data_IF_878150289735
#
_entry.id   IF_878150289735
#
_cell.length_a   1.000
_cell.length_b   1.000
_cell.length_c   1.000
_cell.angle_alpha   90.00
_cell.angle_beta   90.00
_cell.angle_gamma   90.00
#
_symmetry.space_group_name_H-M   'P 1'
#
loop_
_entity.id
_entity.type
_entity.pdbx_description
1 polymer ?
#
# COMPACT_ATOMS: atom_id res chain seq x y z
N UNK A 1 -18.35 25.48 27.85
CA UNK A 1 -18.08 24.80 28.46
C UNK A 1 -16.89 24.55 29.26
N UNK A 2 -16.05 24.89 30.54
CA UNK A 2 -14.98 25.18 31.12
C UNK A 2 -13.90 24.92 31.08
N UNK A 3 -13.06 25.23 30.95
CA UNK A 3 -11.49 24.44 30.56
C UNK A 3 -11.17 23.07 31.18
N UNK A 4 -11.86 23.08 32.64
CA UNK A 4 -11.40 21.91 33.40
C UNK A 4 -12.17 20.89 32.91
N UNK A 5 -13.51 21.21 32.35
CA UNK A 5 -14.07 20.05 31.47
C UNK A 5 -13.32 19.26 30.51
N UNK A 6 -12.62 20.31 29.86
CA UNK A 6 -11.89 19.85 28.47
C UNK A 6 -11.18 19.03 28.67
N UNK A 7 -9.89 19.35 29.89
CA UNK A 7 -9.44 18.95 30.74
C UNK A 7 -9.15 17.43 31.04
N UNK A 8 -10.55 17.43 31.74
CA UNK A 8 -11.22 16.12 31.85
C UNK A 8 -11.09 15.07 30.64
N UNK A 9 -11.79 15.16 29.81
CA UNK A 9 -12.12 14.79 28.67
C UNK A 9 -10.87 14.61 28.02
N UNK A 10 -9.93 15.48 27.77
CA UNK A 10 -8.35 14.66 27.47
C UNK A 10 -8.10 13.83 28.05
N UNK A 11 -7.99 13.96 29.09
CA UNK A 11 -7.01 12.80 30.03
C UNK A 11 -8.07 11.47 30.15
N UNK A 12 -9.16 11.52 29.63
CA UNK A 12 -10.20 10.60 29.67
C UNK A 12 -9.93 10.07 28.32
N UNK A 13 -9.77 10.20 26.81
CA UNK A 13 -9.06 9.92 26.08
C UNK A 13 -7.68 9.11 26.18
N UNK A 14 -6.39 10.07 27.18
CA UNK A 14 -5.48 9.21 27.28
C UNK A 14 -5.83 7.88 28.17
N UNK A 15 -6.35 8.22 28.78
CA UNK A 15 -6.14 6.92 29.86
C UNK A 15 -7.08 5.49 28.70
N UNK A 16 -7.79 6.11 27.89
CA UNK A 16 -8.48 5.27 26.87
C UNK A 16 -7.54 4.43 26.07
N UNK A 17 -6.32 5.45 25.72
CA UNK A 17 -5.11 5.00 24.72
C UNK A 17 -4.43 3.86 25.48
N UNK A 18 -4.00 4.22 26.19
CA UNK A 18 -3.15 3.43 27.51
C UNK A 18 -4.02 1.92 27.10
N UNK A 19 -5.24 2.00 27.33
CA UNK A 19 -5.95 0.84 27.22
C UNK A 19 -6.09 0.36 25.89
N UNK A 20 -6.61 0.59 24.97
CA UNK A 20 -6.14 0.34 23.05
C UNK A 20 -4.71 -0.29 23.09
N UNK A 21 -3.65 0.79 23.35
CA UNK A 21 -2.56 0.41 23.00
C UNK A 21 -2.04 -1.32 23.79
N UNK A 22 -2.95 -1.39 25.13
CA UNK A 22 -2.80 -2.58 25.99
C UNK A 22 -3.36 -4.08 24.96
N UNK A 23 -4.54 -3.43 24.23
CA UNK A 23 -5.68 -4.22 23.87
C UNK A 23 -5.17 -4.94 22.78
N UNK A 24 -4.22 -3.72 21.71
CA UNK A 24 -3.63 -4.14 20.22
C UNK A 24 -2.54 -5.64 20.52
N UNK A 25 -1.72 -5.10 21.83
CA UNK A 25 -0.58 -6.36 22.15
C UNK A 25 -0.89 -7.50 22.50
N UNK A 26 -2.64 -7.48 22.86
CA UNK A 26 -3.05 -9.25 23.17
C UNK A 26 -4.15 -9.68 21.90
N UNK A 27 -3.84 -9.42 20.64
CA UNK A 27 -4.86 -9.38 19.88
C UNK A 27 -3.96 -11.07 19.62
N UNK A 28 -4.97 -11.72 18.81
CA UNK A 28 -4.63 -13.34 18.72
C UNK A 28 -3.84 -13.56 17.43
N UNK A 29 -3.96 -12.19 16.35
CA UNK A 29 -3.56 -12.03 14.86
C UNK A 29 -2.11 -12.32 14.53
N UNK A 30 -1.58 -12.03 16.29
CA UNK A 30 0.32 -11.69 16.03
C UNK A 30 0.76 -13.30 16.38
N UNK A 31 -0.28 -14.46 16.37
CA UNK A 31 0.14 -16.36 15.79
C UNK A 31 0.67 -15.86 14.48
N UNK A 32 -0.02 -15.39 13.43
CA UNK A 32 0.36 -15.43 12.19
C UNK A 32 1.57 -14.37 11.80
N UNK A 33 1.96 -15.14 10.62
CA UNK A 33 3.14 -14.95 9.89
C UNK A 33 3.18 -13.01 9.34
N UNK A 34 4.40 -12.33 9.53
CA UNK A 34 4.04 -11.06 9.12
C UNK A 34 3.51 -10.74 7.82
N UNK A 35 4.19 -11.63 7.24
CA UNK A 35 3.83 -11.69 5.55
C UNK A 35 1.92 -12.33 5.58
N UNK A 36 1.88 -12.82 6.25
CA UNK A 36 -0.19 -13.04 5.99
C UNK A 36 -0.63 -11.63 6.53
N UNK A 37 -0.56 -11.41 7.46
CA UNK A 37 -1.10 -10.10 7.91
C UNK A 37 -1.17 -8.84 7.31
N UNK A 38 0.79 -8.54 6.65
CA UNK A 38 0.55 -7.91 5.47
C UNK A 38 -0.17 -7.47 3.93
N UNK A 39 0.16 -9.47 3.44
CA UNK A 39 -0.57 -9.53 2.64
C UNK A 39 -2.25 -9.44 2.40
N UNK A 40 -2.86 -10.01 3.89
CA UNK A 40 -4.06 -9.62 3.96
C UNK A 40 -4.87 -8.07 3.95
N UNK A 41 -3.91 -7.02 4.46
CA UNK A 41 -3.99 -5.72 4.72
C UNK A 41 -3.87 -5.16 2.83
N UNK A 42 -3.51 -5.62 2.50
CA UNK A 42 -2.72 -5.23 0.57
C UNK A 42 -4.26 -5.52 0.05
N UNK A 43 -4.46 -6.85 0.35
CA UNK A 43 -5.54 -7.42 -0.79
C UNK A 43 -7.02 -6.83 -0.08
N UNK A 44 -6.90 -6.51 1.43
CA UNK A 44 -8.52 -5.82 1.21
C UNK A 44 -7.95 -4.35 0.88
N UNK A 45 -7.17 -3.32 0.69
CA UNK A 45 -6.91 -2.52 0.00
C UNK A 45 -7.37 -2.23 -1.70
N UNK A 46 -6.69 -3.68 -2.49
CA UNK A 46 -7.79 -4.11 -3.52
C UNK A 46 -9.12 -4.34 -3.76
N UNK A 47 -9.55 -5.09 -2.48
CA UNK A 47 -11.21 -5.42 -2.41
C UNK A 47 -12.03 -3.77 -2.49
N UNK A 48 -11.53 -2.98 -1.79
CA UNK A 48 -12.04 -1.87 -1.53
C UNK A 48 -11.97 -0.86 -2.49
N UNK A 49 -10.82 -0.38 -3.06
CA UNK A 49 -10.94 -0.08 -4.38
C UNK A 49 -11.38 -1.06 -5.94
N UNK A 50 -11.70 -2.35 -5.87
CA UNK A 50 -12.68 -2.70 -7.04
C UNK A 50 -14.21 -2.60 -6.17
N UNK A 51 -14.28 -3.10 -5.28
CA UNK A 51 -15.93 -3.05 -4.86
C UNK A 51 -16.68 -1.75 -4.52
N UNK A 52 -15.42 -0.91 -4.69
CA UNK A 52 -16.14 0.50 -4.05
C UNK A 52 -16.58 1.14 -2.80
N UNK A 53 -16.37 0.62 -1.80
CA UNK A 53 -17.02 0.40 -0.70
C UNK A 53 -16.97 1.34 0.18
N UNK A 54 -17.19 2.27 -0.20
CA UNK A 54 -17.39 3.73 0.64
C UNK A 54 -15.91 4.16 1.12
N UNK A 55 -14.93 3.54 1.21
CA UNK A 55 -13.83 4.18 1.74
C UNK A 55 -12.74 4.28 0.77
N UNK A 56 -11.57 4.76 0.97
CA UNK A 56 -10.60 4.81 -0.05
C UNK A 56 -9.12 3.77 -0.02
N UNK A 57 -8.86 3.21 -0.79
CA UNK A 57 -7.51 2.47 -0.97
C UNK A 57 -6.16 3.21 -0.37
N UNK A 58 -6.19 4.13 -0.46
CA UNK A 58 -5.23 5.13 -0.17
C UNK A 58 -5.12 5.51 1.33
N UNK A 59 -6.26 5.68 1.64
CA UNK A 59 -6.49 5.93 3.11
C UNK A 59 -6.45 4.68 3.79
N UNK A 60 -7.24 3.75 3.27
CA UNK A 60 -6.94 2.41 3.89
C UNK A 60 -5.53 2.23 4.21
N UNK A 61 -4.62 1.97 3.26
CA UNK A 61 -3.17 2.06 3.45
C UNK A 61 -2.13 3.02 4.19
N UNK A 62 -2.87 4.53 3.90
CA UNK A 62 -2.37 4.70 4.99
C UNK A 62 -2.62 4.76 6.69
N UNK A 63 -3.40 3.74 6.89
CA UNK A 63 -3.46 3.36 8.29
C UNK A 63 -2.67 2.23 8.54
N UNK A 64 -2.75 1.32 7.15
CA UNK A 64 -2.14 0.29 7.54
C UNK A 64 -0.58 0.39 7.90
N UNK A 65 0.28 1.46 7.52
CA UNK A 65 1.14 2.30 7.41
C UNK A 65 1.79 2.50 9.30
N UNK A 66 0.33 3.20 9.83
CA UNK A 66 0.73 3.63 11.03
C UNK A 66 1.04 2.29 11.86
N UNK A 67 0.49 1.11 11.72
CA UNK A 67 0.57 -0.28 12.44
C UNK A 67 1.54 -1.15 12.26
N UNK A 68 2.05 -1.03 10.70
CA UNK A 68 3.04 -1.31 10.51
C UNK A 68 4.13 -2.12 11.75
N UNK A 69 4.15 -0.95 11.94
CA UNK A 69 5.70 -1.35 13.52
C UNK A 69 5.15 -2.26 14.41
N UNK A 70 4.00 -2.22 14.93
CA UNK A 70 3.62 -2.91 15.55
C UNK A 70 2.92 -4.39 14.91
N UNK A 71 3.36 -4.75 13.40
CA UNK A 71 2.45 -5.52 12.94
C UNK A 71 4.39 -6.75 12.80
N UNK A 72 5.19 -5.45 12.55
CA UNK A 72 6.94 -6.14 12.55
C UNK A 72 7.52 -6.72 14.34
N UNK A 73 6.91 -5.93 14.79
CA UNK A 73 7.24 -6.19 16.57
C UNK A 73 6.59 -7.16 16.67
N UNK A 74 5.48 -7.62 16.89
CA UNK A 74 4.56 -8.49 17.21
C UNK A 74 4.41 -10.03 16.74
N UNK A 75 4.21 -9.84 15.05
CA UNK A 75 3.82 -11.29 14.57
C UNK A 75 5.02 -11.86 14.37
N UNK A 76 4.46 -13.43 13.99
CA UNK A 76 5.14 -14.69 14.41
C UNK A 76 5.92 -14.10 12.77
N UNK A 77 7.28 -15.17 13.28
CA UNK A 77 8.46 -14.69 12.24
C UNK A 77 7.84 -15.56 10.83
N UNK A 78 8.04 -15.41 9.41
CA UNK A 78 7.51 -15.85 8.04
C UNK A 78 7.52 -14.99 7.36
N UNK A 79 8.41 -15.08 6.32
CA UNK A 79 8.56 -14.59 5.08
C UNK A 79 9.23 -15.00 3.59
N UNK A 80 8.38 -16.05 3.61
CA UNK A 80 8.80 -17.03 2.59
C UNK A 80 7.70 -17.66 1.62
N UNK A 81 6.47 -17.34 2.10
CA UNK A 81 5.46 -18.21 1.43
C UNK A 81 5.03 -17.10 0.22
N UNK A 82 4.21 -17.92 -0.68
CA UNK A 82 3.27 -17.20 -2.08
C UNK A 82 2.60 -16.66 -1.48
N UNK A 83 1.70 -15.45 -2.24
CA UNK A 83 0.69 -14.77 -1.99
C UNK A 83 -0.39 -15.66 -1.87
N UNK A 84 -1.32 -16.28 -2.10
CA UNK A 84 -2.11 -17.42 -1.71
C UNK A 84 -1.96 -18.39 -0.77
N UNK A 85 -0.52 -18.64 -0.62
CA UNK A 85 -0.38 -19.74 0.68
C UNK A 85 -0.37 -18.14 2.23
N UNK A 86 -0.22 -16.91 2.17
CA UNK A 86 -0.16 -16.43 3.32
C UNK A 86 -1.68 -15.84 3.12
N UNK A 87 -2.52 -15.96 2.06
CA UNK A 87 -3.91 -15.37 2.37
C UNK A 87 -4.60 -16.31 3.22
N UNK A 88 -4.41 -17.86 2.42
CA UNK A 88 -5.18 -18.97 2.64
C UNK A 88 -5.00 -19.19 4.86
N UNK A 89 -3.67 -18.94 5.07
CA UNK A 89 -3.37 -19.24 6.36
C UNK A 89 -4.54 -18.98 7.25
N UNK A 90 -4.87 -17.50 6.94
CA UNK A 90 -5.82 -16.95 7.53
C UNK A 90 -7.33 -16.87 7.47
N UNK A 91 -7.62 -17.38 6.28
CA UNK A 91 -9.17 -17.37 5.79
C UNK A 91 -10.43 -18.10 5.99
N UNK A 92 -9.85 -19.49 7.24
CA UNK A 92 -10.56 -20.17 8.04
C UNK A 92 -10.90 -19.40 9.20
N UNK A 93 -10.11 -18.71 9.93
CA UNK A 93 -10.22 -18.29 11.03
C UNK A 93 -11.26 -17.06 11.65
N UNK A 94 -12.27 -16.69 11.37
CA UNK A 94 -12.58 -15.99 11.66
C UNK A 94 -12.30 -15.02 12.42
N UNK A 95 -11.77 -14.82 13.73
CA UNK A 95 -10.69 -13.66 14.76
C UNK A 95 -9.72 -13.19 13.52
N UNK A 96 -9.20 -13.49 12.83
CA UNK A 96 -8.04 -13.14 11.97
C UNK A 96 -8.98 -12.19 11.53
N UNK A 97 -9.75 -12.05 11.05
CA UNK A 97 -10.34 -10.60 9.91
C UNK A 97 -10.87 -9.98 10.77
N UNK A 98 -11.11 -10.34 12.23
CA UNK A 98 -11.86 -8.96 13.03
C UNK A 98 -10.72 -8.53 13.59
N UNK A 99 -9.44 -9.20 14.19
CA UNK A 99 -8.30 -8.59 14.52
C UNK A 99 -7.72 -7.67 13.51
N UNK A 100 -7.68 -7.97 12.79
CA UNK A 100 -6.87 -7.34 10.99
C UNK A 100 -7.86 -5.66 11.09
N UNK A 101 -9.43 -5.66 11.57
CA UNK A 101 -10.06 -4.60 11.78
C UNK A 101 -10.34 -4.02 12.34
N UNK A 102 -9.50 -4.66 13.47
CA UNK A 102 -9.05 -3.90 15.46
C UNK A 102 -7.36 -2.89 15.01
N UNK A 103 -6.62 -3.76 13.76
CA UNK A 103 -5.70 -2.75 13.68
C UNK A 103 -5.91 -2.00 12.81
N UNK A 104 -6.67 -2.02 11.64
CA UNK A 104 -6.73 -0.58 10.87
C UNK A 104 -7.61 0.43 11.55
N UNK A 105 -8.64 0.19 12.49
CA UNK A 105 -9.19 0.87 13.40
C UNK A 105 -8.17 1.58 14.29
N UNK A 106 -7.41 0.96 14.96
CA UNK A 106 -5.75 1.68 16.15
C UNK A 106 -5.41 2.25 14.80
N UNK A 107 -4.97 2.09 13.77
CA UNK A 107 -4.36 3.00 12.96
C UNK A 107 -4.60 3.82 12.65
N UNK A 108 -6.44 4.39 12.48
CA UNK A 108 -7.04 5.63 12.55
C UNK A 108 -6.93 5.91 13.45
N UNK A 109 -7.15 5.68 14.38
CA UNK A 109 -6.99 6.14 15.63
C UNK A 109 -5.08 6.74 16.51
N UNK A 110 -4.47 6.40 15.58
CA UNK A 110 -3.29 6.81 15.64
C UNK A 110 -2.98 7.96 14.92
N UNK A 111 -3.41 8.18 13.90
CA UNK A 111 -3.93 9.40 12.45
C UNK A 111 -4.49 10.26 13.55
N UNK A 112 -5.18 10.29 14.77
CA UNK A 112 -6.52 11.20 15.08
C UNK A 112 -5.48 11.97 16.44
N UNK A 113 -5.17 10.78 17.31
CA UNK A 113 -4.79 11.24 18.50
C UNK A 113 -3.71 12.09 18.90
N UNK A 114 -2.27 12.26 17.52
CA UNK A 114 -1.47 13.15 17.73
C UNK A 114 -1.94 14.69 17.66
N UNK A 115 -3.01 14.99 16.67
CA UNK A 115 -4.29 16.33 16.69
C UNK A 115 -4.99 16.71 17.71
N UNK A 116 -5.26 15.54 18.22
CA UNK A 116 -6.13 15.83 20.05
C UNK A 116 -4.96 16.10 21.00
N UNK A 117 -3.99 15.90 20.66
CA UNK A 117 -2.44 16.30 21.58
C UNK A 117 -2.06 17.44 21.51
N UNK A 118 -2.17 17.69 20.32
CA UNK A 118 -2.03 19.01 20.11
C UNK A 118 -2.39 19.98 20.07
N UNK A 119 -4.36 19.94 20.69
CA UNK A 119 -4.96 20.48 20.89
C UNK A 119 -6.02 21.27 19.75
N UNK A 120 -5.98 20.68 18.75
CA UNK A 120 -6.34 20.98 17.29
C UNK A 120 -7.49 20.83 17.32
N UNK A 121 -8.65 20.14 18.18
CA UNK A 121 -10.24 19.73 17.91
C UNK A 121 -10.03 19.73 19.79
N UNK A 122 -11.51 21.19 19.71
CA UNK A 122 -12.55 20.73 20.44
C UNK A 122 -13.11 19.28 20.65
N UNK A 123 -12.71 18.88 22.10
CA UNK A 123 -13.63 17.07 22.01
C UNK A 123 -14.88 17.34 22.95
N UNK A 124 -16.32 16.99 22.47
CA UNK A 124 -17.38 16.88 23.08
C UNK A 124 -17.73 15.36 23.37
N UNK A 125 -18.11 14.70 24.59
CA UNK A 125 -18.85 13.79 24.82
C UNK A 125 -20.04 13.58 24.30
N UNK A 126 -20.00 12.60 23.53
CA UNK A 126 -21.70 12.47 23.63
C UNK A 126 -22.49 11.64 23.71
N UNK A 127 -21.77 9.80 23.78
CA UNK A 127 -22.00 9.04 24.63
C UNK A 127 -21.52 8.56 25.59
N UNK A 128 -21.45 7.24 26.24
CA UNK A 128 -20.02 6.76 27.13
C UNK A 128 -19.27 6.59 26.48
N UNK A 129 -19.28 6.08 25.36
CA UNK A 129 -18.04 5.62 24.31
C UNK A 129 -17.87 6.19 23.02
N UNK A 130 -18.07 7.69 22.88
CA UNK A 130 -18.28 8.26 21.67
C UNK A 130 -18.35 9.85 22.02
N UNK A 131 -17.06 10.42 20.92
CA UNK A 131 -16.41 11.48 21.15
C UNK A 131 -16.76 12.08 19.64
N UNK A 132 -17.10 13.42 19.87
CA UNK A 132 -17.61 14.70 18.54
C UNK A 132 -16.08 15.40 18.81
N UNK A 133 -15.37 15.54 17.70
CA UNK A 133 -14.26 16.32 17.26
C UNK A 133 -14.58 17.36 16.56
N UNK A 134 -14.30 18.70 16.87
CA UNK A 134 -14.57 19.91 15.77
C UNK A 134 -13.14 20.76 16.04
N UNK A 135 -13.11 21.84 14.75
CA UNK A 135 -11.70 22.30 15.51
C UNK A 135 -12.26 23.58 16.13
N UNK A 136 -11.15 24.00 16.75
CA UNK A 136 -11.26 24.83 18.09
C UNK A 136 -11.63 26.57 17.35
N UNK A 137 -11.46 26.49 16.36
CA UNK A 137 -11.74 28.08 15.15
C UNK A 137 -11.98 27.44 13.80
N UNK A 138 -12.48 28.78 13.55
CA UNK A 138 -12.93 28.40 11.62
C UNK A 138 -11.26 28.86 10.89
N UNK A 139 -10.78 29.25 11.33
CA UNK A 139 -9.20 29.91 11.07
C UNK A 139 -8.70 28.93 10.89
N UNK A 140 -8.57 27.96 12.16
CA UNK A 140 -7.72 26.43 12.17
C UNK A 140 -8.56 25.16 10.69
N UNK A 141 -10.01 24.94 11.18
CA UNK A 141 -10.11 24.65 10.00
C UNK A 141 -10.08 25.12 8.82
N UNK A 142 -9.90 26.20 7.99
CA UNK A 142 -9.83 26.79 6.65
C UNK A 142 -8.16 26.44 6.94
N UNK A 143 -7.46 26.53 7.77
CA UNK A 143 -5.78 26.45 7.50
C UNK A 143 -5.72 24.77 6.86
N UNK A 144 -5.95 23.63 8.18
CA UNK A 144 -6.18 22.00 7.72
C UNK A 144 -6.52 22.35 6.23
N UNK A 145 -7.94 22.47 5.95
CA UNK A 145 -8.39 22.71 4.59
C UNK A 145 -7.22 23.04 3.37
N UNK A 146 -6.92 24.00 3.79
CA UNK A 146 -5.65 25.00 2.95
C UNK A 146 -4.56 24.02 2.44
N UNK A 147 -3.70 23.04 3.76
CA UNK A 147 -2.77 22.25 4.07
C UNK A 147 -3.30 21.34 2.94
N UNK A 148 -4.18 20.95 3.64
CA UNK A 148 -4.50 19.60 2.88
C UNK A 148 -4.80 19.74 0.85
N UNK A 149 -5.34 20.66 0.87
CA UNK A 149 -5.25 21.02 -0.72
C UNK A 149 -4.07 21.21 -1.26
N UNK A 150 -3.17 21.99 -0.58
CA UNK A 150 -1.92 22.36 -1.24
C UNK A 150 -0.74 21.21 -1.09
N UNK A 151 -1.35 19.94 -0.20
CA UNK A 151 -0.66 18.32 0.15
C UNK A 151 -0.95 17.97 -1.22
N UNK A 152 -2.58 17.82 -1.41
CA UNK A 152 -2.85 17.31 -2.84
C UNK A 152 -2.72 17.85 -4.02
N UNK A 153 -2.56 19.00 -4.15
CA UNK A 153 -2.13 19.90 -5.60
C UNK A 153 -0.88 19.58 -6.38
N UNK A 154 -0.01 19.78 -5.28
CA UNK A 154 1.67 18.49 -5.72
C UNK A 154 1.54 16.96 -5.86
N UNK A 155 0.50 16.19 -5.50
CA UNK A 155 0.10 14.76 -5.96
C UNK A 155 0.50 14.61 -7.37
N UNK A 156 0.53 14.16 -7.75
CA UNK A 156 0.98 13.76 -9.80
C UNK A 156 -0.27 13.57 -10.07
N UNK A 157 -0.46 14.59 -11.00
CA UNK A 157 -1.67 13.95 -11.94
C UNK A 157 -1.54 13.34 -13.08
N UNK A 158 -2.24 11.82 -12.50
CA UNK A 158 -2.23 10.70 -12.82
C UNK A 158 -3.52 11.07 -13.90
N UNK A 159 -3.35 10.98 -15.36
CA UNK A 159 -4.30 10.84 -16.37
C UNK A 159 -4.50 9.15 -16.93
N UNK A 160 -6.00 9.03 -16.74
CA UNK A 160 -6.58 7.46 -16.65
C UNK A 160 -5.52 7.04 -18.18
N UNK A 161 -5.30 5.52 -18.29
CA UNK A 161 -4.66 5.03 -19.50
C UNK A 161 -5.70 5.10 -20.45
N UNK A 162 -5.32 5.74 -21.49
CA UNK A 162 -6.53 6.14 -22.93
C UNK A 162 -7.03 4.65 -23.61
N UNK A 163 -6.26 3.49 -23.40
CA UNK A 163 -6.69 2.54 -23.91
C UNK A 163 -7.10 1.40 -23.00
N UNK A 164 -7.56 1.79 -21.63
CA UNK A 164 -7.69 0.89 -21.17
C UNK A 164 -8.77 -0.19 -20.92
N UNK A 165 -9.93 0.37 -21.88
CA UNK A 165 -10.84 -0.88 -21.98
C UNK A 165 -10.32 -1.85 -23.15
N UNK A 166 -9.30 -1.44 -24.51
CA UNK A 166 -8.79 -2.50 -25.39
C UNK A 166 -7.74 -3.47 -24.58
N UNK A 167 -6.79 -2.87 -23.38
CA UNK A 167 -6.57 -4.20 -22.57
C UNK A 167 -6.89 -4.91 -21.82
N UNK A 168 -7.96 -4.17 -21.13
CA UNK A 168 -9.44 -5.15 -20.30
C UNK A 168 -9.68 -6.26 -21.50
N UNK A 169 -10.48 -5.92 -22.25
CA UNK A 169 -10.71 -7.03 -23.53
C UNK A 169 -9.65 -7.77 -24.01
N UNK A 170 -8.67 -7.29 -24.24
CA UNK A 170 -6.87 -8.19 -24.42
C UNK A 170 -7.41 -9.22 -23.27
N UNK A 171 -6.87 -8.74 -22.39
CA UNK A 171 -7.10 -9.77 -20.86
C UNK A 171 -7.89 -10.58 -20.87
N UNK A 172 -9.49 -10.60 -20.96
CA UNK A 172 -10.59 -11.24 -21.23
C UNK A 172 -10.26 -12.12 -22.27
N UNK A 173 -9.92 -12.37 -23.49
CA UNK A 173 -9.93 -12.77 -24.92
C UNK A 173 -8.44 -13.55 -24.33
N UNK A 174 -7.70 -13.34 -23.81
CA UNK A 174 -6.53 -14.09 -23.33
C UNK A 174 -6.86 -15.16 -22.34
N UNK A 175 -7.28 -14.99 -21.35
CA UNK A 175 -8.17 -15.74 -20.40
C UNK A 175 -9.18 -17.31 -21.34
N UNK A 176 -10.36 -16.22 -21.61
CA UNK A 176 -10.82 -17.48 -22.91
C UNK A 176 -10.07 -18.55 -23.73
N UNK A 177 -8.88 -17.97 -23.81
CA UNK A 177 -7.92 -19.10 -24.47
C UNK A 177 -7.18 -19.98 -24.10
N UNK A 178 -7.58 -19.71 -22.67
CA UNK A 178 -6.57 -20.68 -21.62
C UNK A 178 -4.89 -20.24 -21.18
N UNK A 179 -4.60 -19.51 -21.46
CA UNK A 179 -3.38 -18.39 -21.43
C UNK A 179 -3.32 -17.33 -20.10
N UNK A 180 -2.90 -18.50 -19.23
CA UNK A 180 -2.93 -18.06 -18.14
C UNK A 180 -1.49 -17.52 -17.17
N UNK A 181 -0.25 -18.04 -17.82
CA UNK A 181 0.41 -17.32 -17.56
C UNK A 181 1.17 -15.79 -18.43
N UNK A 182 2.06 -15.38 -17.91
CA UNK A 182 3.00 -14.56 -18.90
C UNK A 182 3.63 -14.38 -19.86
N UNK A 183 3.05 -13.88 -20.71
CA UNK A 183 3.98 -14.77 -22.60
C UNK A 183 4.04 -13.19 -22.92
N UNK A 184 5.24 -13.11 -24.37
CA UNK A 184 5.26 -12.45 -24.97
C UNK A 184 4.50 -10.95 -25.54
N UNK A 185 2.87 -11.64 -25.90
CA UNK A 185 2.07 -10.67 -26.05
C UNK A 185 1.67 -9.76 -24.76
N UNK A 186 1.65 -10.11 -23.86
CA UNK A 186 1.53 -8.80 -22.77
C UNK A 186 2.49 -7.54 -22.72
N UNK A 187 4.04 -8.05 -23.44
CA UNK A 187 4.92 -7.26 -23.19
C UNK A 187 4.82 -5.46 -23.60
N UNK A 188 4.11 -5.47 -24.85
CA UNK A 188 3.59 -4.17 -25.46
C UNK A 188 2.53 -3.53 -24.81
N UNK A 189 2.12 -4.36 -24.00
CA UNK A 189 0.69 -3.61 -23.15
C UNK A 189 1.68 -2.54 -21.98
N UNK A 190 2.17 -3.66 -21.31
CA UNK A 190 3.11 -3.04 -20.33
C UNK A 190 4.24 -2.28 -20.75
N UNK A 191 4.78 -1.88 -22.24
CA UNK A 191 5.98 -0.93 -22.35
C UNK A 191 4.77 0.20 -23.20
N UNK A 192 3.55 0.13 -23.56
CA UNK A 192 2.34 1.12 -23.78
C UNK A 192 1.82 1.68 -22.41
N UNK A 193 1.74 0.89 -21.49
CA UNK A 193 1.26 1.87 -20.01
C UNK A 193 2.75 2.33 -19.39
N UNK A 194 3.86 1.59 -19.33
CA UNK A 194 5.38 2.98 -19.41
C UNK A 194 5.13 4.44 -19.92
N UNK A 195 5.24 3.74 -21.13
CA UNK A 195 5.14 5.23 -21.77
C UNK A 195 3.94 6.63 -21.44
N UNK A 196 2.49 5.76 -21.16
CA UNK A 196 1.85 6.43 -20.46
C UNK A 196 2.63 7.24 -19.32
N UNK A 197 2.68 6.20 -18.46
CA UNK A 197 2.80 6.86 -16.94
C UNK A 197 4.46 7.99 -17.06
N UNK A 198 5.31 7.45 -18.04
CA UNK A 198 6.50 8.44 -18.53
C UNK A 198 6.01 9.92 -19.35
N UNK A 199 4.80 10.05 -19.79
CA UNK A 199 4.31 11.32 -20.50
C UNK A 199 3.32 12.14 -19.48
N UNK A 200 2.80 11.33 -18.48
CA UNK A 200 1.50 11.63 -17.28
C UNK A 200 1.90 11.95 -16.28
N UNK A 201 3.08 11.56 -16.11
CA UNK A 201 3.73 11.47 -14.29
C UNK A 201 4.48 13.45 -14.55
N UNK A 202 3.90 14.08 -14.63
CA UNK A 202 4.11 15.72 -13.49
C UNK A 202 4.40 15.62 -12.19
N UNK A 203 5.85 16.05 -11.94
CA UNK A 203 5.99 16.27 -10.51
C UNK A 203 6.83 17.66 -10.81
N UNK A 204 6.62 18.40 -9.49
CA UNK A 204 7.62 19.37 -9.02
C UNK A 204 8.77 19.25 -8.73
N UNK A 205 9.82 19.71 -9.76
CA UNK A 205 11.33 19.43 -9.41
C UNK A 205 11.29 19.94 -8.20
N UNK A 206 11.81 19.75 -7.25
CA UNK A 206 12.40 20.88 -5.87
C UNK A 206 14.14 21.14 -6.53
N UNK A 207 14.23 19.71 -6.35
CA UNK A 207 16.02 19.95 -6.85
C UNK A 207 16.65 19.66 -8.45
N UNK A 208 17.31 20.55 -8.81
CA UNK A 208 18.09 20.06 -10.25
C UNK A 208 19.04 19.11 -9.64
N UNK A 209 18.89 18.43 -11.28
CA UNK A 209 19.84 16.96 -11.77
C UNK A 209 21.11 17.60 -11.11
N UNK A 210 22.30 18.21 -11.05
CA UNK A 210 23.54 18.22 -10.52
C UNK A 210 23.29 17.98 -9.20
N UNK A 211 22.84 18.42 -8.24
CA UNK A 211 22.45 17.93 -6.66
C UNK A 211 22.15 16.83 -6.83
N UNK A 212 21.37 16.35 -7.66
CA UNK A 212 20.43 14.70 -7.44
C UNK A 212 21.62 13.96 -7.51
N UNK A 213 22.04 13.75 -8.49
CA UNK A 213 23.16 12.75 -8.82
C UNK A 213 24.56 13.10 -8.00
N UNK A 214 24.67 14.28 -7.46
CA UNK A 214 26.25 14.58 -6.47
C UNK A 214 25.43 14.00 -5.28
N UNK A 215 24.29 13.88 -4.89
CA UNK A 215 23.96 13.22 -3.60
C UNK A 215 23.24 11.99 -3.16
N UNK A 216 22.57 11.77 -4.56
CA UNK A 216 21.37 10.79 -4.69
C UNK A 216 21.93 9.29 -5.92
N UNK A 217 22.92 9.88 -6.91
CA UNK A 217 23.03 9.25 -7.96
C UNK A 217 22.47 8.70 -8.98
N UNK A 218 21.29 9.37 -8.94
CA UNK A 218 20.38 9.70 -10.04
C UNK A 218 19.99 11.25 -10.72
N UNK A 219 19.25 11.68 -11.58
CA UNK A 219 18.58 12.07 -11.93
C UNK A 219 17.31 12.14 -11.88
N UNK A 220 16.49 13.33 -12.27
CA UNK A 220 15.10 13.31 -12.01
C UNK A 220 14.43 12.97 -13.37
N UNK A 221 15.09 12.72 -14.44
CA UNK A 221 15.02 11.74 -15.39
C UNK A 221 14.95 10.13 -15.10
N UNK A 222 16.32 10.02 -14.26
CA UNK A 222 16.26 8.05 -14.18
C UNK A 222 15.36 7.78 -12.93
N UNK A 223 14.62 9.09 -12.26
CA UNK A 223 13.33 8.96 -11.43
C UNK A 223 12.26 8.64 -12.12
N UNK A 224 12.24 9.22 -12.65
CA UNK A 224 10.36 8.93 -13.66
C UNK A 224 10.46 7.95 -14.61
N UNK A 225 11.73 7.59 -14.77
CA UNK A 225 11.84 5.91 -16.06
C UNK A 225 11.78 5.19 -14.66
N UNK A 226 12.01 5.23 -13.40
CA UNK A 226 12.03 3.74 -12.46
C UNK A 226 10.52 3.77 -12.17
N UNK A 227 9.56 5.21 -11.61
CA UNK A 227 8.76 4.73 -11.19
C UNK A 227 7.93 4.68 -12.19
N UNK A 228 7.74 5.31 -13.56
CA UNK A 228 7.30 4.78 -14.46
C UNK A 228 7.52 3.55 -14.59
N UNK A 229 8.30 2.45 -15.00
CA UNK A 229 8.14 1.25 -14.59
C UNK A 229 7.47 0.20 -13.62
N UNK A 230 7.76 1.01 -12.47
CA UNK A 230 6.85 0.21 -11.73
C UNK A 230 5.05 0.39 -11.56
N UNK A 231 5.19 1.51 -11.53
CA UNK A 231 3.56 1.72 -12.15
C UNK A 231 2.91 0.94 -13.27
N UNK A 232 3.91 0.71 -13.99
CA UNK A 232 3.64 -0.05 -15.61
C UNK A 232 3.15 -1.34 -15.16
N UNK A 233 3.98 -2.36 -14.47
CA UNK A 233 4.01 -3.49 -13.56
C UNK A 233 2.84 -3.52 -12.69
N UNK A 234 2.61 -2.27 -11.57
CA UNK A 234 1.80 -2.56 -11.02
C UNK A 234 0.29 -2.89 -11.53
N UNK A 235 0.14 -1.22 -12.79
CA UNK A 235 -1.11 -1.34 -13.13
C UNK A 235 -1.12 -2.86 -13.95
N UNK A 236 -0.54 -3.27 -14.68
CA UNK A 236 -0.72 -4.44 -15.51
C UNK A 236 -1.14 -5.49 -14.78
N UNK A 237 -0.50 -5.85 -13.71
CA UNK A 237 -1.03 -7.08 -12.16
C UNK A 237 -2.01 -6.59 -11.89
N UNK A 238 -2.55 -5.57 -11.40
CA UNK A 238 -3.95 -4.85 -11.10
C UNK A 238 -4.92 -5.44 -12.52
N UNK A 239 -4.52 -5.09 -13.71
CA UNK A 239 -5.80 -5.59 -14.27
C UNK A 239 -5.66 -6.74 -14.59
N UNK A 240 -4.83 -7.48 -14.94
CA UNK A 240 -4.45 -9.34 -14.76
C UNK A 240 -5.55 -9.47 -13.98
N UNK A 241 -5.07 -9.39 -12.70
CA UNK A 241 -5.71 -9.62 -11.60
C UNK A 241 -7.28 -9.53 -11.32
N UNK A 242 -7.93 -8.42 -11.80
CA UNK A 242 -9.07 -8.15 -11.73
C UNK A 242 -9.91 -9.00 -13.09
N UNK A 243 -9.49 -9.02 -14.30
CA UNK A 243 -9.81 -9.94 -14.65
C UNK A 243 -9.90 -11.79 -14.29
N UNK A 244 -9.10 -12.28 -13.38
CA UNK A 244 -9.33 -13.06 -13.16
C UNK A 244 -10.05 -13.58 -12.21
N UNK A 245 -10.40 -12.38 -11.40
CA UNK A 245 -11.84 -12.24 -10.64
C UNK A 245 -13.06 -12.14 -11.51
N UNK A 246 -12.77 -11.30 -12.28
CA UNK A 246 -14.09 -11.70 -13.49
C UNK A 246 -14.76 -12.88 -14.15
N UNK A 247 -12.96 -13.78 -14.58
CA UNK A 247 -13.05 -15.57 -14.80
C UNK A 247 -13.85 -16.27 -13.61
N UNK A 248 -13.19 -15.67 -12.60
CA UNK A 248 -13.80 -17.29 -11.45
C UNK A 248 -14.97 -16.65 -11.45
N UNK A 249 -15.48 -15.20 -11.46
CA UNK A 249 -17.03 -15.38 -10.60
C UNK A 249 -17.87 -16.11 -11.94
N UNK A 250 -17.98 -15.86 -13.19
CA UNK A 250 -18.40 -16.54 -14.02
C UNK A 250 -17.90 -17.94 -14.65
N UNK A 251 -17.40 -18.38 -13.96
CA UNK A 251 -17.02 -20.07 -14.04
C UNK A 251 -17.17 -20.77 -12.51
N UNK A 252 -17.25 -21.58 -12.59
CA UNK A 252 -17.10 -22.95 -11.44
C UNK A 252 -16.42 -24.07 -10.79
N UNK A 253 -16.17 -24.35 -9.56
CA UNK A 253 -15.03 -25.66 -9.34
C UNK A 253 -14.11 -25.35 -9.61
N UNK A 254 -13.10 -26.33 -10.37
CA UNK A 254 -11.41 -26.11 -9.95
C UNK A 254 -10.97 -24.82 -11.14
N UNK A 255 -11.51 -24.55 -12.14
CA UNK A 255 -11.33 -23.71 -13.13
C UNK A 255 -11.41 -22.03 -11.80
N UNK A 256 -12.57 -22.22 -11.07
CA UNK A 256 -12.89 -20.69 -10.44
C UNK A 256 -11.91 -20.78 -9.19
N UNK A 257 -11.43 -21.68 -8.38
CA UNK A 257 -10.81 -21.62 -7.87
C UNK A 257 -9.11 -21.44 -8.69
N UNK A 258 -9.11 -21.78 -9.84
CA UNK A 258 -7.31 -21.66 -9.98
C UNK A 258 -7.50 -19.95 -10.32
N UNK A 259 -8.13 -19.14 -10.93
CA UNK A 259 -8.50 -17.96 -11.24
C UNK A 259 -8.89 -17.18 -9.99
N UNK A 260 -9.63 -17.86 -8.96
CA UNK A 260 -8.92 -16.67 -7.98
C UNK A 260 -7.71 -16.91 -7.24
N UNK A 261 -7.17 -17.73 -7.27
CA UNK A 261 -5.48 -17.94 -6.73
C UNK A 261 -4.60 -17.38 -7.71
N UNK A 262 -5.16 -16.90 -8.94
CA UNK A 262 -4.69 -16.08 -9.77
C UNK A 262 -4.75 -14.66 -9.42
N UNK A 263 -5.48 -14.22 -9.30
CA UNK A 263 -6.47 -12.98 -9.04
C UNK A 263 -5.36 -12.51 -7.61
N UNK A 264 -5.83 -13.23 -6.63
CA UNK A 264 -4.80 -13.18 -5.22
C UNK A 264 -3.47 -12.92 -5.54
N UNK A 265 -2.46 -13.91 -6.09
CA UNK A 265 -1.06 -13.66 -6.94
C UNK A 265 -0.89 -12.75 -7.15
N UNK A 266 -2.17 -11.79 -8.26
CA UNK A 266 -1.13 -10.95 -8.83
C UNK A 266 -1.77 -9.28 -8.68
N UNK A 267 -3.11 -9.52 -7.20
CA UNK A 267 -3.00 -8.36 -7.16
C UNK A 267 -2.14 -7.50 -5.55
N UNK A 268 -2.01 -8.88 -4.49
CA UNK A 268 -0.58 -8.68 -3.46
C UNK A 268 0.32 -9.71 -4.31
N UNK A 269 1.39 -9.15 -4.94
CA UNK A 269 2.70 -9.59 -5.55
C UNK A 269 3.35 -10.00 -4.76
N UNK A 270 3.44 -11.48 -4.06
CA UNK A 270 4.89 -12.04 -3.92
C UNK A 270 5.77 -12.59 -5.04
N UNK A 271 6.59 -11.95 -5.15
CA UNK A 271 7.46 -12.21 -6.49
C UNK A 271 8.69 -12.80 -5.90
N UNK A 272 9.45 -13.44 -6.65
CA UNK A 272 11.12 -13.24 -6.64
C UNK A 272 11.80 -12.06 -7.02
N UNK A 273 13.08 -11.69 -7.22
CA UNK A 273 13.98 -10.97 -7.37
C UNK A 273 14.34 -10.53 -8.93
N UNK A 274 13.64 -11.58 -9.70
CA UNK A 274 13.74 -11.38 -11.30
C UNK A 274 12.54 -10.65 -11.42
N UNK A 275 11.29 -10.09 -11.04
CA UNK A 275 10.82 -9.24 -11.07
C UNK A 275 11.47 -7.70 -11.29
N UNK A 276 13.20 -7.24 -10.80
CA UNK A 276 13.54 -6.09 -10.28
C UNK A 276 14.31 -6.12 -11.65
N UNK A 277 14.79 -7.37 -11.99
CA UNK A 277 15.74 -7.17 -13.70
C UNK A 277 14.30 -6.80 -14.48
N UNK A 278 13.41 -6.93 -14.29
CA UNK A 278 12.28 -7.01 -15.55
C UNK A 278 11.75 -5.29 -15.55
N UNK A 279 11.97 -5.13 -14.03
CA UNK A 279 11.53 -3.56 -14.11
C UNK A 279 13.23 -2.56 -14.49
N UNK A 280 13.90 -3.41 -14.11
CA UNK A 280 15.19 -2.52 -14.30
C UNK A 280 15.05 -2.17 -16.29
N UNK A 281 15.51 -3.60 -16.91
CA UNK A 281 14.84 -3.61 -18.28
C UNK A 281 14.01 -2.43 -18.76
N UNK A 282 12.76 -2.51 -18.36
CA UNK A 282 11.33 -1.64 -18.81
C UNK A 282 12.07 -0.24 -18.48
N UNK A 283 12.27 0.05 -17.29
CA UNK A 283 13.00 1.70 -16.90
C UNK A 283 14.36 2.04 -18.11
N UNK A 284 14.90 1.54 -18.73
CA UNK A 284 16.16 1.25 -19.28
C UNK A 284 17.20 1.35 -18.16
N UNK A 285 17.58 1.42 -16.84
CA UNK A 285 17.83 2.36 -16.17
C UNK A 285 19.50 1.47 -16.14
N UNK A 286 20.69 2.01 -15.64
CA UNK A 286 21.98 1.22 -15.07
C UNK A 286 21.39 0.56 -14.08
N UNK A 287 22.14 -0.77 -13.97
CA UNK A 287 21.93 -1.22 -12.65
C UNK A 287 22.39 -0.33 -11.23
N UNK A 288 23.29 0.30 -11.21
CA UNK A 288 23.73 1.46 -9.66
C UNK A 288 22.53 2.07 -9.43
N UNK A 289 22.14 2.95 -10.68
CA UNK A 289 20.84 3.79 -10.76
C UNK A 289 19.62 2.95 -10.19
N UNK A 290 19.47 1.94 -10.50
CA UNK A 290 18.10 1.11 -10.63
C UNK A 290 18.06 0.73 -8.98
N UNK A 291 18.95 0.42 -8.48
CA UNK A 291 19.51 -0.04 -6.91
C UNK A 291 19.73 1.53 -6.08
N UNK A 292 19.91 2.81 -6.20
CA UNK A 292 20.21 3.63 -5.46
C UNK A 292 18.64 4.03 -5.77
N UNK A 293 17.91 4.22 -6.77
CA UNK A 293 16.55 4.29 -6.44
C UNK A 293 15.33 3.04 -5.60
N UNK A 294 15.59 2.42 -5.99
CA UNK A 294 15.01 1.06 -5.26
C UNK A 294 15.08 1.08 -3.62
N UNK A 295 16.19 1.30 -3.16
CA UNK A 295 16.45 1.42 -1.81
C UNK A 295 15.39 2.65 -1.10
N UNK A 296 15.16 3.88 -1.81
CA UNK A 296 14.24 4.62 -1.61
C UNK A 296 12.84 3.89 -1.44
N UNK A 297 12.45 3.20 -1.54
CA UNK A 297 11.06 2.30 -2.18
C UNK A 297 10.35 1.45 -1.27
N UNK A 298 11.72 0.37 -0.62
CA UNK A 298 12.15 -1.10 -0.33
C UNK A 298 12.36 -0.80 0.81
N UNK A 299 11.63 -1.23 1.57
CA UNK A 299 12.28 -2.18 2.92
C UNK A 299 12.25 -3.44 3.56
N UNK A 300 13.68 -3.15 4.32
CA UNK A 300 14.16 -4.95 4.79
C UNK A 300 13.22 -5.62 5.56
N UNK A 301 12.55 -6.45 5.50
CA UNK A 301 12.14 -7.27 6.87
C UNK A 301 13.24 -8.50 6.53
N UNK A 302 13.66 -9.33 6.08
CA UNK A 302 14.85 -9.85 6.19
C UNK A 302 16.44 -8.88 4.98
N UNK A 303 17.50 -9.39 5.55
CA UNK A 303 18.36 -9.13 4.22
C UNK A 303 18.40 -9.72 3.14
N UNK A 304 18.41 -9.24 2.10
CA UNK A 304 18.21 -10.37 0.85
C UNK A 304 19.41 -11.03 0.61
N UNK A 305 19.29 -12.44 0.11
CA UNK A 305 20.35 -13.50 -0.35
C UNK A 305 21.00 -13.35 -1.04
N UNK A 306 20.39 -12.76 -2.57
CA UNK A 306 20.96 -12.41 -3.67
C UNK A 306 20.60 -11.02 -4.43
N UNK A 307 20.23 -10.29 -4.09
CA UNK A 307 19.82 -8.94 -4.76
C UNK A 307 20.17 -7.90 -3.11
N UNK A 308 21.08 -7.42 -3.03
CA UNK A 308 21.57 -6.48 -2.36
C UNK A 308 21.64 -5.14 -2.60
N UNK A 309 20.38 -4.70 -1.92
CA UNK A 309 19.95 -3.49 -1.61
C UNK A 309 20.35 -2.66 -0.57
N UNK A 310 20.79 -1.22 -0.21
CA UNK A 310 20.46 -0.67 0.88
C UNK A 310 18.69 -0.14 1.04
N UNK A 311 18.38 -0.06 2.05
CA UNK A 311 17.14 0.57 2.86
C UNK A 311 17.58 1.79 2.98
N UNK A 312 16.78 2.99 2.19
CA UNK A 312 16.64 3.92 3.01
C UNK A 312 15.41 4.76 3.44
N UNK A 313 14.32 3.56 2.89
CA UNK A 313 13.41 4.07 3.79
C UNK A 313 12.75 3.11 4.75
N UNK A 314 11.85 3.75 5.64
CA UNK A 314 10.93 2.96 7.09
C UNK A 314 9.78 3.52 6.60
N UNK A 315 8.84 2.69 6.69
CA UNK A 315 7.44 3.09 6.82
C UNK A 315 7.19 3.50 8.16
N UNK A 316 6.65 4.70 7.94
CA UNK A 316 6.05 5.27 9.21
C UNK A 316 5.91 6.89 8.88
N UNK A 317 5.37 7.63 9.37
CA UNK A 317 4.75 9.26 9.45
C UNK A 317 4.41 9.65 7.75
N UNK A 318 3.19 8.35 8.00
CA UNK A 318 2.45 8.52 6.40
C UNK A 318 2.88 8.21 5.24
N UNK A 319 4.21 7.39 4.95
CA UNK A 319 4.63 7.01 3.99
C UNK A 319 4.37 5.15 3.93
N UNK A 320 4.27 4.32 3.39
CA UNK A 320 4.78 2.67 2.96
C UNK A 320 4.86 2.85 2.00
N UNK A 321 6.28 1.74 2.35
CA UNK A 321 7.33 1.19 1.02
C UNK A 321 6.52 0.79 0.14
N UNK A 322 6.12 0.54 -1.15
CA UNK A 322 5.91 -0.15 -1.94
C UNK A 322 6.52 -1.83 -2.22
N UNK A 323 7.88 -2.15 -1.79
CA UNK A 323 8.63 -3.08 -1.57
C UNK A 323 8.76 -3.48 0.17
N UNK A 324 8.46 -5.02 0.42
CA UNK A 324 9.28 -5.53 1.66
C UNK A 324 10.02 -6.60 0.85
N UNK A 325 11.13 -6.44 1.90
CA UNK A 325 11.97 -7.44 0.88
C UNK A 325 12.50 -8.42 2.20
N UNK A 326 12.29 -9.50 1.83
CA UNK A 326 12.36 -11.38 2.17
C UNK A 326 14.37 -11.16 2.02
N UNK A 327 14.32 -12.76 2.52
CA UNK A 327 15.62 -13.10 1.96
C UNK A 327 15.45 -13.52 0.87
N UNK A 328 14.75 -14.15 -0.20
CA UNK A 328 14.04 -14.68 -1.35
C UNK A 328 13.11 -13.93 -2.03
N UNK A 329 12.20 -13.44 -1.80
CA UNK A 329 10.77 -13.06 -1.89
C UNK A 329 10.81 -11.39 -2.11
N UNK A 330 9.97 -11.25 -2.27
CA UNK A 330 9.37 -9.36 -2.22
C UNK A 330 8.28 -9.22 -2.43
N UNK A 331 7.73 -8.74 -1.28
CA UNK A 331 5.88 -8.48 -1.19
C UNK A 331 5.60 -7.07 -1.71
N UNK A 332 4.68 -6.97 -3.12
CA UNK A 332 4.91 -5.33 -3.88
C UNK A 332 3.12 -5.86 -3.75
N UNK A 333 2.83 -4.24 -3.72
CA UNK A 333 1.70 -3.73 -3.80
C UNK A 333 1.52 -2.68 -4.90
#
# INVERSE_FOLDING_TARGET
MGIEVQEQLYKTLADSEIKVDKAIKELSIWRYPFQTILCSALFNAEKISFDNDGDSAVDYLGRVAEVYKSMREHAADGFDMTTTEALLKGVDDPEFFEDLNRLYLYGHFSMIMPQIHRNVFMVTRVTENSFKLTFKSKELEQAELKDRILGVLPEQFSMEFPRKAFLEKYLEQRLASGQIELCQADQPWIDELYRHHMVTQQRIELLADDILLEHLGFSNGDYNQFTAAIKAFSDFSIYLGRAFKLSAESTTGEEAELFMGEYMENVVCTLNYTFFDNTRQLSGLHEDKFKALLGYFAQHYQQPETYQVKSYSSCGDGYFPPFELGKKVVVFS
#
